data_IF_709436726197
#
_entry.id   IF_709436726197
#
_cell.length_a   1.000
_cell.length_b   1.000
_cell.length_c   1.000
_cell.angle_alpha   90.00
_cell.angle_beta   90.00
_cell.angle_gamma   90.00
#
_symmetry.space_group_name_H-M   'P 1'
#
loop_
_entity.id
_entity.type
_entity.pdbx_description
1 polymer ?
#
# COMPACT_ATOMS: atom_id res chain seq x y z
N UNK A 1 -1.02 12.18 -28.02
CA UNK A 1 -1.80 11.50 -27.33
C UNK A 1 -1.13 10.24 -26.39
N UNK A 2 -1.22 9.86 -25.35
CA UNK A 2 -0.76 9.06 -24.32
C UNK A 2 -0.72 7.91 -24.87
N UNK A 3 0.28 6.68 -24.32
CA UNK A 3 -0.12 5.26 -24.34
C UNK A 3 -0.81 5.08 -23.28
N UNK A 4 -0.74 5.66 -22.04
CA UNK A 4 -1.61 4.98 -21.25
C UNK A 4 -2.05 5.90 -20.22
N UNK A 5 -3.38 6.24 -19.65
CA UNK A 5 -3.81 7.31 -18.80
C UNK A 5 -4.46 6.56 -17.52
N UNK A 6 -2.98 7.12 -16.47
CA UNK A 6 -3.50 6.41 -14.72
C UNK A 6 -4.88 7.22 -14.45
N UNK A 7 -5.76 6.89 -14.21
CA UNK A 7 -7.11 7.14 -13.20
C UNK A 7 -6.91 6.73 -11.65
N UNK A 8 -6.89 7.97 -10.94
CA UNK A 8 -6.32 7.52 -9.37
C UNK A 8 -7.42 8.74 -8.37
N UNK A 9 -7.64 8.46 -7.60
CA UNK A 9 -8.73 8.84 -6.14
C UNK A 9 -7.33 9.40 -5.25
N UNK A 10 -7.32 11.30 -5.67
CA UNK A 10 -6.62 11.71 -4.18
C UNK A 10 -5.39 11.33 -4.12
N UNK A 11 -4.49 11.41 -4.76
CA UNK A 11 -3.45 10.07 -4.50
C UNK A 11 -2.03 10.76 -4.94
N UNK A 12 -1.34 10.62 -5.94
CA UNK A 12 -0.44 11.11 -6.76
C UNK A 12 -0.72 12.15 -7.78
N UNK A 13 0.07 12.90 -8.23
CA UNK A 13 1.25 13.17 -7.36
C UNK A 13 1.63 13.79 -6.30
N UNK A 14 0.35 14.12 -5.74
CA UNK A 14 0.09 15.46 -4.39
C UNK A 14 0.42 14.96 -3.10
N UNK A 15 0.25 13.38 -2.91
CA UNK A 15 0.25 13.07 -1.93
C UNK A 15 1.01 11.72 -1.48
N UNK A 16 1.86 11.74 -0.51
CA UNK A 16 2.71 10.41 -0.14
C UNK A 16 1.59 9.43 0.42
N UNK A 17 1.56 8.36 -0.30
CA UNK A 17 0.85 6.92 0.05
C UNK A 17 1.51 5.86 -0.38
N UNK A 18 0.76 4.79 0.04
CA UNK A 18 1.50 3.53 -0.72
C UNK A 18 1.02 3.08 -2.34
N UNK A 19 -0.02 3.70 -2.97
CA UNK A 19 -0.28 4.11 -4.08
C UNK A 19 0.19 4.91 -4.72
N UNK A 20 0.67 6.05 -4.40
CA UNK A 20 1.40 7.07 -4.52
C UNK A 20 2.90 6.98 -5.39
N UNK A 21 3.72 5.58 -4.08
CA UNK A 21 4.96 4.96 -4.22
C UNK A 21 4.60 4.25 -4.94
N UNK A 22 3.43 3.49 -5.31
CA UNK A 22 3.47 2.95 -6.19
C UNK A 22 3.41 2.71 -8.56
N UNK A 23 3.13 4.02 -8.17
CA UNK A 23 2.69 5.06 -9.04
C UNK A 23 3.87 5.63 -9.69
N UNK A 24 4.65 6.52 -8.67
CA UNK A 24 5.68 6.84 -8.79
C UNK A 24 7.18 5.64 -9.38
N UNK A 25 7.24 4.39 -8.88
CA UNK A 25 8.19 4.00 -8.96
C UNK A 25 7.52 3.08 -11.01
N UNK A 26 6.24 2.99 -10.63
CA UNK A 26 5.61 2.48 -12.23
C UNK A 26 6.36 3.36 -13.27
N UNK A 27 5.80 4.32 -13.24
CA UNK A 27 6.08 5.80 -14.35
C UNK A 27 7.48 5.95 -14.36
N UNK A 28 8.53 5.89 -13.28
CA UNK A 28 9.78 6.05 -13.47
C UNK A 28 10.80 3.81 -14.33
N UNK A 29 10.12 3.66 -13.67
CA UNK A 29 10.34 2.14 -14.24
C UNK A 29 10.11 1.63 -15.63
N UNK A 30 9.06 2.72 -16.10
CA UNK A 30 8.76 2.55 -17.91
C UNK A 30 8.82 3.72 -18.27
N UNK A 31 10.11 4.15 -18.87
CA UNK A 31 10.31 5.48 -19.03
C UNK A 31 9.93 5.41 -21.30
N UNK A 32 9.85 4.05 -21.06
CA UNK A 32 8.81 4.35 -23.33
C UNK A 32 7.97 3.97 -23.13
N UNK A 33 6.81 3.90 -22.20
CA UNK A 33 5.52 4.45 -22.01
C UNK A 33 5.34 5.74 -21.41
N UNK A 34 4.53 6.43 -22.32
CA UNK A 34 4.13 7.62 -22.08
C UNK A 34 2.92 7.62 -21.40
N UNK A 35 2.93 8.57 -20.28
CA UNK A 35 1.96 8.32 -18.95
C UNK A 35 1.24 9.67 -19.17
N UNK A 36 -0.19 10.01 -18.91
CA UNK A 36 -0.94 10.98 -18.46
C UNK A 36 -2.00 10.52 -17.00
N UNK A 37 -1.85 11.25 -16.27
CA UNK A 37 -2.25 10.68 -14.87
C UNK A 37 -4.12 11.91 -14.90
N UNK A 38 -5.12 11.13 -14.58
CA UNK A 38 -6.23 11.61 -14.28
C UNK A 38 -6.82 11.68 -12.98
N UNK A 39 -6.44 12.68 -12.24
CA UNK A 39 -6.60 12.53 -10.60
C UNK A 39 -7.90 13.01 -10.41
N UNK A 40 -8.54 12.35 -9.61
CA UNK A 40 -9.81 12.32 -9.18
C UNK A 40 -9.81 13.20 -7.77
N UNK A 41 -10.47 14.31 -7.84
CA UNK A 41 -10.51 14.83 -6.53
C UNK A 41 -11.99 15.75 -5.78
N UNK A 42 -12.34 15.74 -4.75
CA UNK A 42 -13.32 16.66 -4.75
C UNK A 42 -13.22 18.45 -4.54
N UNK A 43 -13.90 18.87 -4.27
CA UNK A 43 -14.07 20.50 -4.94
C UNK A 43 -13.59 20.87 -3.97
N UNK A 44 -13.37 20.62 -2.61
CA UNK A 44 -12.12 20.96 -1.28
C UNK A 44 -10.97 20.62 -1.05
N UNK A 45 -10.59 20.29 -2.09
CA UNK A 45 -9.54 19.58 -1.81
C UNK A 45 -8.01 20.67 -2.46
N UNK A 46 -7.13 21.10 -1.36
CA UNK A 46 -6.57 22.12 -1.32
C UNK A 46 -5.76 21.76 -2.41
N UNK A 47 -5.19 23.31 -3.49
CA UNK A 47 -4.02 22.76 -4.19
C UNK A 47 -2.86 22.47 -3.45
N UNK A 48 -2.43 21.38 -3.60
CA UNK A 48 -1.29 21.25 -2.93
C UNK A 48 0.16 20.95 -3.52
N UNK A 49 1.37 21.66 -3.79
CA UNK A 49 2.62 21.42 -4.28
C UNK A 49 2.79 19.46 -4.56
N UNK A 50 2.92 19.32 -5.82
CA UNK A 50 3.35 17.71 -6.12
C UNK A 50 4.27 17.19 -5.14
N UNK A 51 3.71 16.14 -4.09
CA UNK A 51 5.12 15.36 -3.22
C UNK A 51 6.30 14.62 -4.23
N UNK A 52 6.04 14.35 -5.47
CA UNK A 52 7.20 13.99 -6.28
C UNK A 52 6.89 14.61 -7.72
N UNK A 53 8.43 15.09 -7.59
CA UNK A 53 8.87 15.74 -9.08
C UNK A 53 8.55 14.67 -10.28
N UNK A 54 7.58 15.24 -11.24
CA UNK A 54 7.25 14.40 -12.33
C UNK A 54 8.72 13.66 -13.28
N UNK A 55 9.02 12.38 -13.38
CA UNK A 55 9.45 11.94 -14.49
C UNK A 55 9.66 12.41 -15.82
N UNK A 56 10.27 12.25 -16.70
CA UNK A 56 9.86 12.37 -17.67
C UNK A 56 9.22 11.58 -19.17
N UNK A 57 8.51 9.99 -18.75
CA UNK A 57 7.72 9.71 -19.11
C UNK A 57 5.92 10.18 -18.33
N UNK A 58 5.94 11.09 -17.45
CA UNK A 58 4.40 11.71 -17.22
C UNK A 58 4.68 12.99 -17.81
N UNK A 59 3.30 12.81 -18.92
CA UNK A 59 3.50 13.80 -19.55
C UNK A 59 2.49 14.76 -19.30
N UNK A 60 1.33 14.55 -18.28
CA UNK A 60 0.83 16.05 -17.98
C UNK A 60 -0.35 15.09 -16.35
N UNK A 61 -0.80 16.08 -15.46
CA UNK A 61 -1.82 15.66 -14.47
C UNK A 61 -3.19 16.52 -14.92
N UNK A 62 -4.18 15.82 -15.33
CA UNK A 62 -5.56 16.31 -15.23
C UNK A 62 -6.20 16.45 -14.06
N UNK A 63 -6.66 17.47 -13.26
CA UNK A 63 -7.46 17.08 -11.41
C UNK A 63 -8.97 17.36 -12.76
N UNK A 64 -9.60 16.65 -11.90
CA UNK A 64 -11.14 16.15 -12.08
C UNK A 64 -11.68 16.48 -10.79
N UNK A 65 -12.50 17.50 -10.35
CA UNK A 65 -13.64 17.29 -9.22
C UNK A 65 -14.41 16.52 -9.70
N UNK A 66 -14.76 15.95 -8.72
CA UNK A 66 -15.69 14.78 -8.69
C UNK A 66 -16.99 15.40 -7.55
N UNK A 67 -18.27 15.05 -7.86
CA UNK A 67 -19.59 15.70 -7.09
C UNK A 67 -19.45 14.69 -5.88
N UNK A 68 -19.28 14.21 -4.58
CA UNK A 68 -19.91 13.30 -3.79
C UNK A 68 -20.83 13.03 -3.78
N UNK A 69 -21.98 13.56 -4.28
CA UNK A 69 -23.11 12.90 -4.76
C UNK A 69 -23.21 11.72 -5.40
N UNK A 70 -23.56 11.00 -4.55
CA UNK A 70 -23.95 9.19 -5.79
C UNK A 70 -24.66 9.11 -6.54
N UNK A 71 -25.72 10.33 -6.92
CA UNK A 71 -26.71 10.26 -8.09
C UNK A 71 -25.86 11.36 -8.84
N UNK A 72 -24.56 12.24 -8.66
CA UNK A 72 -24.20 13.20 -9.98
C UNK A 72 -23.15 12.08 -10.77
N UNK A 73 -23.63 12.50 -12.01
CA UNK A 73 -22.98 11.88 -13.50
C UNK A 73 -21.38 11.72 -13.36
N UNK A 74 -20.69 10.65 -13.37
CA UNK A 74 -18.89 11.15 -13.38
C UNK A 74 -18.60 12.05 -14.42
N UNK A 75 -17.55 12.78 -14.15
CA UNK A 75 -16.74 13.57 -15.37
C UNK A 75 -16.81 12.30 -16.67
N UNK A 76 -17.61 13.59 -17.48
CA UNK A 76 -17.69 13.89 -19.31
C UNK A 76 -15.96 12.72 -19.53
N UNK A 77 -15.85 11.81 -20.43
CA UNK A 77 -14.84 11.34 -20.68
C UNK A 77 -13.86 12.50 -21.62
N UNK A 78 -14.56 13.47 -22.41
CA UNK A 78 -13.60 14.57 -22.92
C UNK A 78 -12.76 15.20 -21.90
N UNK A 79 -13.20 15.39 -20.59
CA UNK A 79 -12.36 15.93 -19.48
C UNK A 79 -10.84 15.20 -18.99
N UNK A 80 -11.27 13.60 -19.48
CA UNK A 80 -9.87 12.91 -19.35
C UNK A 80 -8.93 13.48 -20.64
N UNK A 81 -7.44 13.38 -20.25
CA UNK A 81 -6.54 13.13 -20.73
C UNK A 81 -6.91 12.07 -22.30
N UNK A 82 -6.48 12.27 -23.09
CA UNK A 82 -6.52 11.46 -24.55
C UNK A 82 -5.37 10.09 -24.29
N UNK A 83 -5.56 8.91 -24.11
CA UNK A 83 -4.59 7.63 -23.81
C UNK A 83 -5.17 7.01 -24.85
N UNK A 84 -4.50 5.87 -25.18
CA UNK A 84 -4.72 4.42 -26.16
C UNK A 84 -5.32 3.60 -25.03
N UNK A 85 -4.89 3.90 -23.46
CA UNK A 85 -5.78 2.59 -22.76
C UNK A 85 -5.52 3.85 -21.57
N UNK A 86 -6.83 3.21 -20.76
CA UNK A 86 -7.17 3.78 -19.48
C UNK A 86 -6.95 2.80 -18.63
N UNK A 87 -6.25 3.11 -17.33
CA UNK A 87 -5.55 2.04 -16.22
C UNK A 87 -6.35 2.89 -15.15
N UNK A 88 -7.41 2.11 -14.34
CA UNK A 88 -7.96 2.73 -12.80
C UNK A 88 -7.00 2.38 -11.65
N UNK A 89 -6.91 2.71 -10.63
CA UNK A 89 -6.44 1.60 -9.77
C UNK A 89 -7.07 1.70 -8.33
N UNK A 90 -8.30 1.76 -8.34
CA UNK A 90 -9.04 1.19 -7.74
C UNK A 90 -10.36 0.71 -8.43
N UNK A 91 -11.32 0.38 -7.62
CA UNK A 91 -12.98 -0.29 -7.89
C UNK A 91 -13.49 0.51 -7.65
N UNK A 92 -13.40 2.20 -7.32
CA UNK A 92 -14.56 2.87 -7.08
C UNK A 92 -14.85 4.24 -8.23
N UNK A 93 -14.61 5.66 -7.79
CA UNK A 93 -14.98 6.71 -8.80
C UNK A 93 -13.86 6.55 -9.86
N UNK A 94 -12.32 6.41 -9.90
CA UNK A 94 -11.35 5.99 -10.75
C UNK A 94 -11.99 4.88 -11.85
N UNK A 95 -12.19 3.84 -11.61
CA UNK A 95 -12.45 2.75 -12.47
C UNK A 95 -13.83 3.14 -13.30
N UNK A 96 -14.87 3.84 -12.42
CA UNK A 96 -15.88 4.10 -13.19
C UNK A 96 -15.82 4.82 -14.43
N UNK A 97 -15.00 6.14 -14.09
CA UNK A 97 -14.65 7.20 -14.77
C UNK A 97 -13.48 6.37 -16.16
N UNK A 98 -12.76 5.55 -15.52
CA UNK A 98 -11.90 5.05 -16.72
C UNK A 98 -12.57 4.09 -17.75
N UNK A 99 -13.72 3.49 -17.03
CA UNK A 99 -14.40 2.57 -18.03
C UNK A 99 -15.25 3.04 -18.98
N UNK A 100 -15.90 4.57 -18.43
CA UNK A 100 -16.40 5.13 -19.13
C UNK A 100 -16.03 5.69 -20.42
N UNK A 101 -14.81 6.47 -20.26
CA UNK A 101 -13.73 7.15 -21.43
C UNK A 101 -13.50 5.86 -22.07
N UNK A 102 -12.99 4.79 -21.70
CA UNK A 102 -12.28 3.47 -22.44
C UNK A 102 -13.68 2.94 -23.40
N UNK A 103 -14.59 2.81 -23.23
CA UNK A 103 -16.00 2.37 -23.94
C UNK A 103 -16.33 3.89 -24.45
N UNK A 104 -16.54 4.97 -24.59
CA UNK A 104 -16.39 5.92 -25.34
C UNK A 104 -15.57 6.01 -26.44
N UNK A 105 -14.33 5.96 -25.90
CA UNK A 105 -13.16 5.92 -27.09
C UNK A 105 -13.01 4.74 -27.81
N UNK A 106 -13.47 3.43 -27.32
CA UNK A 106 -13.28 2.59 -28.30
C UNK A 106 -11.61 2.02 -27.90
N UNK A 107 -11.11 1.78 -26.23
CA UNK A 107 -9.41 1.41 -26.45
C UNK A 107 -10.06 0.97 -24.88
N UNK A 108 -8.81 -0.02 -24.42
CA UNK A 108 -8.67 -0.43 -23.63
C UNK A 108 -8.45 -0.25 -22.05
N UNK A 109 -9.99 -0.95 -20.94
CA UNK A 109 -9.79 -0.48 -19.70
C UNK A 109 -9.36 -1.35 -19.00
N UNK A 110 -7.72 -1.16 -18.05
CA UNK A 110 -7.39 -1.71 -17.27
C UNK A 110 -7.43 -1.23 -16.02
N UNK A 111 -8.16 -2.44 -14.92
CA UNK A 111 -7.93 -1.94 -13.68
C UNK A 111 -6.71 -2.97 -12.54
N UNK A 112 -6.31 -1.87 -12.19
CA UNK A 112 -5.32 -2.61 -10.98
C UNK A 112 -5.86 -1.98 -9.20
N UNK A 113 -6.05 -3.17 -8.36
CA UNK A 113 -6.41 -3.05 -7.18
C UNK A 113 -5.17 -3.24 -6.04
N UNK A 114 -4.95 -2.55 -5.47
CA UNK A 114 -3.42 -2.49 -4.22
C UNK A 114 -4.13 -2.65 -2.80
N UNK A 115 -5.54 -2.52 -2.79
CA UNK A 115 -6.35 -3.58 -1.78
C UNK A 115 -7.82 -3.63 -2.43
N UNK A 116 -8.63 -4.62 -1.34
CA UNK A 116 -10.13 -4.66 -1.42
C UNK A 116 -10.79 -3.66 -0.93
N UNK A 117 -11.17 -2.48 -1.35
CA UNK A 117 -12.28 -1.78 -0.86
C UNK A 117 -13.63 -2.14 -0.04
N UNK A 118 -14.25 -3.53 -0.59
CA UNK A 118 -15.40 -3.84 -0.90
C UNK A 118 -14.83 -5.12 0.37
N UNK A 119 -13.88 -5.81 0.55
CA UNK A 119 -13.62 -6.56 1.47
C UNK A 119 -13.29 -5.62 2.98
N UNK A 120 -12.97 -5.00 2.97
CA UNK A 120 -12.38 -4.00 4.38
C UNK A 120 -13.50 -3.32 4.67
N UNK A 121 -14.63 -3.05 3.71
CA UNK A 121 -15.47 -2.66 4.26
C UNK A 121 -16.76 -3.39 4.89
N UNK A 122 -16.47 -4.71 4.79
CA UNK A 122 -17.27 -6.07 5.34
C UNK A 122 -16.69 -6.26 6.36
N UNK A 123 -15.31 -6.02 6.78
CA UNK A 123 -15.03 -6.22 8.27
C UNK A 123 -15.16 -5.07 9.77
N UNK A 124 -15.87 -4.35 9.05
CA UNK A 124 -16.27 -3.30 9.62
C UNK A 124 -15.43 -2.22 10.49
N UNK A 125 -14.01 -1.96 9.48
CA UNK A 125 -12.76 -1.58 9.63
C UNK A 125 -12.76 -0.05 9.09
N UNK A 126 -13.31 0.39 8.32
CA UNK A 126 -13.45 1.30 7.46
C UNK A 126 -14.27 2.46 7.66
N UNK A 127 -13.57 3.18 8.91
CA UNK A 127 -14.08 4.58 8.76
C UNK A 127 -13.58 5.49 8.13
N UNK A 128 -12.92 5.00 7.12
CA UNK A 128 -11.29 5.27 5.95
C UNK A 128 -11.68 5.92 4.95
N UNK A 129 -11.50 7.56 4.63
CA UNK A 129 -11.32 8.06 3.56
C UNK A 129 -9.53 7.84 3.72
N UNK A 130 -9.80 7.43 2.65
CA UNK A 130 -7.74 7.65 2.27
C UNK A 130 -7.11 8.87 2.25
N UNK A 131 -8.13 9.87 1.90
CA UNK A 131 -7.59 11.54 2.35
C UNK A 131 -9.47 11.90 2.21
N UNK A 132 -9.17 13.60 2.60
CA UNK A 132 -10.34 14.18 2.66
C UNK A 132 -10.99 14.23 1.00
N UNK A 133 -9.82 13.90 0.21
CA UNK A 133 -10.58 13.86 -1.18
C UNK A 133 -11.02 12.52 -1.94
N UNK A 134 -10.93 11.46 -1.15
CA UNK A 134 -11.48 10.31 -1.17
C UNK A 134 -13.26 10.12 -1.97
N UNK A 135 -13.56 10.27 -2.97
CA UNK A 135 -14.88 10.03 -3.37
C UNK A 135 -15.22 8.81 -2.82
N UNK A 136 -15.00 7.75 -2.85
CA UNK A 136 -15.83 6.43 -2.14
C UNK A 136 -16.36 7.02 -0.78
N UNK A 137 -17.77 7.80 -0.73
CA UNK A 137 -18.28 7.22 0.24
C UNK A 137 -18.62 6.23 0.65
N UNK A 138 -17.90 5.98 1.56
CA UNK A 138 -18.12 4.51 2.67
C UNK A 138 -19.41 4.84 3.77
N UNK A 139 -20.03 5.98 3.44
CA UNK A 139 -21.46 6.03 4.14
C UNK A 139 -22.61 4.91 2.96
N UNK A 140 -21.76 4.88 2.05
CA UNK A 140 -22.73 3.99 1.48
C UNK A 140 -23.11 2.19 1.66
N UNK A 141 -22.29 1.81 2.55
CA UNK A 141 -22.24 0.71 2.99
C UNK A 141 -21.93 -0.55 2.05
N UNK A 142 -21.18 -1.50 2.75
CA UNK A 142 -20.19 -2.54 1.73
C UNK A 142 -21.09 -3.37 0.79
N UNK A 143 -22.56 -2.94 1.12
CA UNK A 143 -22.85 -3.60 0.03
C UNK A 143 -22.86 -3.06 -1.71
N UNK A 144 -22.87 -1.66 -1.38
CA UNK A 144 -22.54 -0.93 -2.41
C UNK A 144 -21.44 -0.82 -2.78
N UNK A 145 -20.58 -0.88 -2.19
CA UNK A 145 -19.06 -0.90 -2.64
C UNK A 145 -18.74 -1.92 -3.55
N UNK A 146 -19.30 -3.52 -3.30
CA UNK A 146 -19.00 -4.59 -3.97
C UNK A 146 -20.15 -4.54 -4.85
N UNK A 147 -21.05 -3.74 -5.15
CA UNK A 147 -21.70 -3.57 -6.40
C UNK A 147 -20.37 -2.80 -7.14
N UNK A 148 -20.51 -2.02 -6.94
CA UNK A 148 -19.37 -0.54 -7.74
C UNK A 148 -17.86 -1.47 -8.52
N UNK A 149 -17.57 -2.68 -7.19
CA UNK A 149 -16.57 -3.68 -7.54
C UNK A 149 -17.04 -4.41 -8.80
N UNK A 150 -17.78 -5.17 -8.47
CA UNK A 150 -18.88 -6.07 -9.54
C UNK A 150 -19.08 -5.16 -11.13
N UNK A 151 -19.00 -3.89 -11.12
CA UNK A 151 -19.33 -3.36 -12.49
C UNK A 151 -17.93 -3.17 -12.73
N UNK A 152 -17.31 -2.57 -12.11
CA UNK A 152 -15.59 -2.44 -12.74
C UNK A 152 -14.96 -3.78 -12.91
N UNK A 153 -15.03 -4.51 -12.61
CA UNK A 153 -14.51 -6.40 -12.81
C UNK A 153 -15.31 -6.59 -14.31
N UNK A 154 -16.23 -6.65 -14.15
CA UNK A 154 -17.13 -6.38 -15.55
C UNK A 154 -16.87 -5.77 -16.96
N UNK A 155 -16.61 -4.65 -16.55
CA UNK A 155 -15.79 -3.29 -17.62
C UNK A 155 -14.44 -3.64 -17.82
N UNK A 156 -13.68 -4.49 -17.44
CA UNK A 156 -12.25 -4.41 -17.55
C UNK A 156 -11.77 -5.52 -18.25
N UNK A 157 -10.48 -5.14 -19.52
CA UNK A 157 -10.23 -6.28 -20.68
C UNK A 157 -9.33 -6.91 -19.48
N UNK A 158 -8.27 -6.43 -18.18
CA UNK A 158 -7.69 -6.73 -17.67
C UNK A 158 -8.15 -6.68 -15.90
N UNK A 159 -7.75 -7.13 -15.49
CA UNK A 159 -8.04 -6.80 -13.35
C UNK A 159 -6.65 -7.45 -13.36
N UNK A 160 -6.15 -6.48 -12.72
CA UNK A 160 -4.39 -7.11 -11.74
C UNK A 160 -4.24 -6.65 -10.44
N UNK A 161 -3.79 -7.53 -10.03
CA UNK A 161 -3.86 -7.60 -8.30
C UNK A 161 -2.89 -8.21 -7.78
N UNK A 162 -2.11 -7.17 -6.84
CA UNK A 162 -0.91 -6.94 -5.76
C UNK A 162 -0.31 -8.35 -5.69
N UNK A 163 -1.47 -9.40 -5.29
CA UNK A 163 -1.06 -10.74 -4.52
C UNK A 163 -2.22 -11.70 -4.93
N UNK A 164 -1.81 -12.98 -4.79
CA UNK A 164 -2.80 -14.30 -5.38
C UNK A 164 -3.73 -14.10 -4.49
N UNK A 165 -3.96 -13.97 -3.01
CA UNK A 165 -5.02 -13.85 -2.32
C UNK A 165 -5.98 -13.27 -2.10
N UNK A 166 -5.91 -11.79 -2.92
CA UNK A 166 -7.05 -11.27 -3.42
C UNK A 166 -7.38 -11.13 -4.96
N UNK A 167 -6.68 -11.56 -5.64
CA UNK A 167 -6.52 -12.43 -6.98
C UNK A 167 -7.77 -13.47 -7.42
N UNK A 168 -7.75 -14.44 -6.40
CA UNK A 168 -8.67 -15.16 -5.99
C UNK A 168 -10.12 -14.58 -5.36
N UNK A 169 -9.99 -13.38 -4.71
CA UNK A 169 -11.08 -12.95 -4.18
C UNK A 169 -12.09 -12.32 -5.17
N UNK A 170 -11.15 -11.43 -6.42
CA UNK A 170 -11.90 -11.17 -7.48
C UNK A 170 -12.35 -11.59 -8.22
N UNK A 171 -11.49 -12.53 -8.23
CA UNK A 171 -12.15 -14.06 -9.36
C UNK A 171 -13.71 -14.71 -8.79
N UNK A 172 -13.06 -14.71 -7.06
CA UNK A 172 -14.76 -15.48 -6.52
C UNK A 172 -16.16 -14.15 -6.49
N UNK A 173 -15.58 -12.75 -6.69
CA UNK A 173 -16.31 -11.67 -6.78
C UNK A 173 -16.92 -11.34 -8.39
N UNK A 174 -16.32 -12.10 -9.58
CA UNK A 174 -16.87 -12.08 -10.92
C UNK A 174 -15.85 -12.04 -11.86
N UNK A 175 -14.96 -11.66 -11.58
CA UNK A 175 -13.52 -11.50 -12.27
C UNK A 175 -13.33 -12.91 -13.23
N UNK A 176 -13.12 -12.87 -14.60
CA UNK A 176 -12.95 -14.04 -15.40
C UNK A 176 -11.46 -14.39 -15.51
N UNK A 177 -11.64 -15.54 -15.30
CA UNK A 177 -9.79 -15.92 -15.07
C UNK A 177 -8.59 -15.36 -15.92
N UNK A 178 -9.32 -15.67 -17.09
CA UNK A 178 -8.41 -15.30 -18.26
C UNK A 178 -8.36 -13.58 -18.08
N UNK A 179 -9.35 -12.76 -17.31
CA UNK A 179 -8.70 -11.51 -17.13
C UNK A 179 -8.21 -11.20 -15.95
N UNK A 180 -7.97 -11.91 -15.44
CA UNK A 180 -6.91 -11.92 -13.69
C UNK A 180 -5.44 -12.19 -14.33
N UNK A 181 -4.53 -11.52 -13.69
CA UNK A 181 -3.17 -11.25 -13.46
C UNK A 181 -2.57 -11.09 -12.02
N UNK A 182 -1.84 -11.43 -11.80
CA UNK A 182 -1.12 -11.20 -10.26
C UNK A 182 0.58 -10.39 -10.68
N UNK A 183 0.79 -9.14 -10.38
CA UNK A 183 1.46 -8.74 -10.58
C UNK A 183 2.07 -7.41 -8.79
N UNK A 184 2.80 -8.37 -8.61
CA UNK A 184 3.81 -8.01 -7.24
C UNK A 184 3.94 -6.20 -6.97
N UNK A 185 4.14 -5.71 -5.88
CA UNK A 185 4.55 -4.74 -5.88
C UNK A 185 6.18 -4.23 -6.03
N UNK A 186 6.86 -3.69 -6.89
CA UNK A 186 7.73 -3.25 -6.61
C UNK A 186 8.47 -3.25 -5.08
N UNK A 187 9.85 -3.61 -5.12
CA UNK A 187 10.55 -2.94 -3.90
C UNK A 187 11.27 -1.38 -4.36
N UNK A 188 12.11 -1.10 -3.76
CA UNK A 188 12.78 0.52 -3.88
C UNK A 188 13.88 -0.35 -4.72
N UNK A 189 13.81 1.32 -5.44
CA UNK A 189 15.09 0.81 -6.55
C UNK A 189 16.69 0.56 -5.67
N UNK A 190 16.61 1.44 -4.90
CA UNK A 190 17.87 1.53 -3.74
C UNK A 190 17.97 0.29 -3.19
N UNK A 191 17.20 -0.45 -3.29
CA UNK A 191 17.33 -2.30 -2.35
C UNK A 191 18.76 -2.19 -2.51
N UNK A 192 19.52 -1.99 -3.81
CA UNK A 192 20.53 -2.56 -3.52
C UNK A 192 22.17 -2.04 -2.37
N UNK A 193 21.55 -1.41 -1.52
CA UNK A 193 22.54 -0.47 -0.99
C UNK A 193 22.71 -1.93 0.42
N UNK A 194 23.93 -1.57 0.73
CA UNK A 194 24.70 -2.77 1.61
C UNK A 194 24.45 -3.05 2.75
N UNK A 195 23.96 -4.65 3.43
CA UNK A 195 23.04 -5.16 4.25
C UNK A 195 23.07 -4.32 5.70
N UNK A 196 22.16 -4.00 5.85
CA UNK A 196 21.67 -3.99 7.17
C UNK A 196 22.29 -4.76 8.48
N UNK A 197 23.67 -4.47 8.40
CA UNK A 197 24.27 -5.87 9.35
C UNK A 197 25.67 -5.51 9.42
N UNK A 198 26.00 -4.34 9.06
CA UNK A 198 27.67 -3.75 8.80
C UNK A 198 27.81 -2.61 9.95
N UNK A 199 26.44 -2.31 10.32
CA UNK A 199 26.93 -1.14 11.12
C UNK A 199 25.76 -1.25 12.46
N UNK A 200 25.08 -1.98 12.86
CA UNK A 200 24.42 -2.28 14.00
C UNK A 200 25.63 -2.24 15.17
N UNK A 201 25.89 -0.95 15.44
CA UNK A 201 26.20 -0.24 16.68
C UNK A 201 25.71 -1.12 17.87
N UNK A 202 26.15 -1.57 18.89
CA UNK A 202 25.76 -1.79 20.17
C UNK A 202 25.14 -0.81 20.75
N UNK A 203 23.78 -1.15 21.14
CA UNK A 203 22.47 -0.38 21.04
C UNK A 203 21.32 -0.89 21.73
N UNK A 204 20.21 -0.39 22.01
CA UNK A 204 18.73 -1.01 22.31
C UNK A 204 18.55 -1.49 21.39
N UNK A 205 17.67 -2.45 21.14
CA UNK A 205 16.95 -3.61 20.51
C UNK A 205 15.53 -2.78 20.09
N UNK A 206 15.75 -2.06 18.40
CA UNK A 206 14.97 -1.22 18.08
C UNK A 206 13.71 -2.21 16.84
N UNK A 207 12.48 -2.06 17.45
CA UNK A 207 11.62 -2.02 16.85
C UNK A 207 10.24 -1.23 16.48
N UNK A 208 10.23 -1.31 14.75
CA UNK A 208 9.51 0.11 13.80
C UNK A 208 8.15 -1.02 13.50
N UNK A 209 7.00 0.19 13.67
CA UNK A 209 6.05 0.33 12.46
C UNK A 209 6.09 1.16 11.55
N UNK A 210 5.87 0.60 9.79
CA UNK A 210 5.98 1.42 9.20
C UNK A 210 4.52 1.74 8.74
N UNK A 211 3.58 2.69 8.30
CA UNK A 211 2.92 2.85 8.16
C UNK A 211 1.66 3.77 8.59
N UNK A 212 0.88 4.31 7.86
CA UNK A 212 0.19 5.04 8.43
C UNK A 212 -0.76 5.12 9.56
N UNK A 213 -0.83 5.39 10.68
CA UNK A 213 -1.57 5.86 12.02
C UNK A 213 -3.12 5.61 11.96
N UNK A 214 -3.63 4.52 11.53
CA UNK A 214 -5.18 4.35 11.27
C UNK A 214 -5.59 2.94 12.01
N UNK A 215 -7.01 3.12 12.32
CA UNK A 215 -7.28 1.69 12.61
C UNK A 215 -7.07 0.42 12.43
N UNK A 216 -6.89 0.18 10.70
CA UNK A 216 -7.20 -0.72 9.94
C UNK A 216 -5.57 -1.27 10.13
N UNK A 217 -4.82 -0.18 10.65
CA UNK A 217 -3.43 -1.02 10.88
C UNK A 217 -2.87 -1.61 12.17
N UNK A 218 -3.78 -1.42 12.72
CA UNK A 218 -3.77 -1.53 14.14
C UNK A 218 -2.88 -1.60 14.96
N UNK A 219 -2.08 0.15 15.31
CA UNK A 219 -0.88 0.38 15.62
C UNK A 219 -1.55 0.17 17.19
N UNK A 220 -2.44 -0.26 17.52
CA UNK A 220 -3.30 0.17 19.05
C UNK A 220 -2.67 -1.84 19.79
N UNK A 221 -2.34 -2.78 18.88
CA UNK A 221 -1.77 -4.16 19.29
C UNK A 221 -0.52 -4.44 18.99
N UNK A 222 0.29 -3.08 18.38
CA UNK A 222 1.13 -2.86 18.29
C UNK A 222 2.19 -2.27 19.77
N UNK A 223 1.17 -1.23 20.08
CA UNK A 223 1.68 -0.75 21.37
C UNK A 223 1.41 -1.81 22.38
N UNK A 224 0.53 -2.84 22.72
CA UNK A 224 0.29 -3.47 23.80
C UNK A 224 1.26 -4.67 23.35
N UNK A 225 1.49 -5.09 22.55
CA UNK A 225 2.74 -5.84 22.22
C UNK A 225 4.28 -5.03 22.78
N UNK A 226 4.57 -4.28 22.37
CA UNK A 226 5.60 -3.19 22.58
C UNK A 226 5.98 -3.24 24.64
N UNK A 227 4.80 -2.72 25.32
CA UNK A 227 4.81 -2.81 26.54
C UNK A 227 4.78 -4.42 27.40
N UNK A 228 4.62 -5.68 26.45
CA UNK A 228 5.16 -6.31 26.77
C UNK A 228 6.42 -6.97 26.61
N UNK A 229 6.97 -6.32 25.69
CA UNK A 229 8.52 -6.59 25.29
C UNK A 229 9.24 -5.87 25.96
N UNK A 230 8.72 -4.54 26.75
CA UNK A 230 9.77 -3.76 27.05
C UNK A 230 9.69 -3.98 29.03
N UNK A 231 8.38 -5.08 29.35
CA UNK A 231 8.88 -5.72 30.59
C UNK A 231 9.82 -6.66 30.69
N UNK A 232 10.01 -7.14 29.43
CA UNK A 232 10.99 -8.47 29.35
C UNK A 232 12.54 -8.26 28.85
N UNK A 233 12.53 -7.03 27.70
CA UNK A 233 13.42 -6.85 27.41
C UNK A 233 13.97 -5.48 28.09
N UNK A 234 14.04 -4.68 29.24
CA UNK A 234 14.47 -3.14 29.30
C UNK A 234 15.18 -2.64 28.50
N UNK A 235 15.27 -1.13 27.96
CA UNK A 235 15.77 -0.42 27.30
C UNK A 235 16.10 -0.62 25.57
N UNK A 236 14.95 -1.30 25.24
CA UNK A 236 14.44 -1.27 24.13
C UNK A 236 13.75 -0.23 23.41
N UNK A 237 13.78 0.03 22.20
CA UNK A 237 13.23 1.25 21.69
C UNK A 237 12.08 0.74 20.61
N UNK A 238 10.59 1.70 20.69
CA UNK A 238 9.93 1.39 19.64
C UNK A 238 9.69 2.55 18.85
N UNK A 239 9.42 2.37 17.09
CA UNK A 239 8.97 3.82 16.53
C UNK A 239 7.88 3.28 16.21
N UNK A 240 7.07 4.08 15.42
CA UNK A 240 5.56 3.87 15.00
C UNK A 240 5.84 4.82 13.54
N UNK A 241 6.22 4.68 12.84
CA UNK A 241 6.70 5.58 11.71
C UNK A 241 5.79 5.70 10.69
N UNK A 242 5.65 6.90 10.28
CA UNK A 242 4.21 7.58 9.19
C UNK A 242 3.77 8.40 9.81
N UNK A 243 2.48 8.79 8.72
CA UNK A 243 1.82 10.38 9.09
C UNK A 243 0.37 9.88 10.39
N UNK A 244 0.03 10.91 10.97
CA UNK A 244 -0.55 10.42 12.16
C UNK A 244 -2.20 11.81 11.22
N UNK A 245 -2.18 12.26 10.61
CA UNK A 245 -3.24 13.29 9.94
C UNK A 245 -4.11 12.38 9.47
N UNK A 246 -4.48 11.15 9.00
CA UNK A 246 -5.22 10.09 7.96
C UNK A 246 -6.63 9.94 9.36
N UNK A 247 -6.02 9.53 10.88
CA UNK A 247 -6.99 9.73 11.76
C UNK A 247 -6.64 10.27 13.29
N UNK A 248 -6.71 11.21 13.04
CA UNK A 248 -6.38 12.69 14.42
C UNK A 248 -6.65 11.45 15.33
N UNK A 249 -7.96 11.25 15.75
CA UNK A 249 -8.35 10.72 16.64
C UNK A 249 -8.08 9.25 17.10
N UNK A 250 -7.55 8.59 16.34
CA UNK A 250 -6.99 7.16 16.23
C UNK A 250 -5.15 7.67 16.63
N UNK A 251 -5.30 8.04 16.08
CA UNK A 251 -3.28 8.27 16.41
C UNK A 251 -3.27 9.21 17.93
N UNK A 252 -4.20 10.22 18.03
CA UNK A 252 -4.35 10.56 19.88
C UNK A 252 -4.54 9.40 20.77
N UNK A 253 -5.67 8.93 20.37
CA UNK A 253 -5.53 7.44 20.92
C UNK A 253 -4.65 6.29 21.28
N UNK A 254 -3.97 5.81 19.76
CA UNK A 254 -2.75 5.25 20.23
C UNK A 254 -1.82 6.30 20.98
N UNK A 255 -1.48 7.71 21.14
CA UNK A 255 -0.44 8.08 22.26
C UNK A 255 -0.57 7.83 23.70
N UNK A 256 -2.12 8.21 23.86
CA UNK A 256 -2.64 7.89 25.25
C UNK A 256 -2.63 6.47 25.52
N UNK A 257 -2.89 5.47 24.72
CA UNK A 257 -2.77 4.06 24.78
C UNK A 257 -1.08 4.03 25.54
N UNK A 258 0.10 4.26 24.99
CA UNK A 258 1.20 4.33 25.04
C UNK A 258 1.92 4.61 26.51
N UNK A 259 1.11 5.69 27.03
CA UNK A 259 1.11 6.85 28.17
C UNK A 259 0.33 5.74 29.49
N UNK A 260 -0.55 5.13 29.10
CA UNK A 260 -1.54 3.99 29.64
C UNK A 260 -0.55 3.00 30.17
N UNK A 261 0.39 2.52 28.86
CA UNK A 261 0.91 1.31 29.18
C UNK A 261 2.13 1.53 29.99
N UNK A 262 3.00 2.72 30.25
CA UNK A 262 3.69 2.73 30.64
C UNK A 262 4.74 3.37 29.73
N UNK A 263 4.92 2.95 28.79
CA UNK A 263 5.55 2.85 27.53
C UNK A 263 6.14 3.97 26.70
N UNK A 264 5.14 5.21 27.04
CA UNK A 264 5.70 6.71 26.29
C UNK A 264 6.74 7.17 25.74
N UNK A 265 7.73 7.35 26.83
CA UNK A 265 9.62 7.49 26.69
C UNK A 265 9.91 6.73 25.88
N UNK A 266 9.66 5.28 25.57
CA UNK A 266 10.19 4.16 24.80
C UNK A 266 9.47 3.87 23.23
N UNK A 267 8.62 4.95 23.10
CA UNK A 267 8.19 4.77 21.57
C UNK A 267 8.36 6.08 20.99
N UNK A 268 8.54 6.22 19.94
CA UNK A 268 8.74 7.31 19.00
C UNK A 268 7.51 6.97 17.59
N UNK A 269 6.76 8.65 18.37
CA UNK A 269 5.77 8.56 17.01
C UNK A 269 6.63 9.62 15.82
N UNK A 270 7.03 8.84 14.61
CA UNK A 270 7.74 10.32 13.76
C UNK A 270 6.86 10.98 13.32
N UNK A 271 5.70 11.22 12.97
CA UNK A 271 4.98 11.46 12.00
C UNK A 271 4.93 11.33 10.62
N UNK A 272 4.77 12.17 9.82
CA UNK A 272 5.50 11.88 8.09
C UNK A 272 6.87 11.67 7.85
N UNK A 273 7.28 10.93 7.39
CA UNK A 273 8.95 10.76 7.23
C UNK A 273 9.00 9.94 5.94
N UNK A 274 10.63 10.15 5.58
CA UNK A 274 11.05 9.07 4.68
C UNK A 274 11.21 7.90 5.64
N UNK A 275 10.77 6.52 5.20
CA UNK A 275 10.77 5.66 5.75
C UNK A 275 12.41 4.58 6.08
N UNK A 276 13.33 5.42 5.12
CA UNK A 276 14.32 4.34 4.17
C UNK A 276 15.66 4.71 5.54
N UNK A 277 16.03 5.98 6.10
CA UNK A 277 16.86 5.68 7.25
C UNK A 277 16.48 4.57 8.55
N UNK A 278 15.04 4.95 8.66
CA UNK A 278 14.36 4.01 9.76
C UNK A 278 14.89 2.85 9.32
N UNK A 279 14.73 1.80 8.20
CA UNK A 279 14.69 0.60 8.06
C UNK A 279 16.05 0.18 8.64
N UNK A 280 17.26 0.90 7.71
CA UNK A 280 18.55 1.01 8.71
C UNK A 280 18.75 0.39 9.82
N UNK A 281 17.97 1.19 10.88
CA UNK A 281 18.06 1.31 11.97
C UNK A 281 17.49 -0.13 12.78
N UNK A 282 16.38 -0.21 12.25
CA UNK A 282 15.55 -1.70 13.16
C UNK A 282 16.44 -2.38 13.02
N UNK A 283 16.12 -3.78 14.29
CA UNK A 283 16.21 -4.74 14.56
C UNK A 283 15.63 -5.69 13.88
N UNK A 284 13.79 -5.22 13.90
CA UNK A 284 12.53 -6.27 13.85
C UNK A 284 11.86 -4.76 13.03
N UNK A 285 11.03 -5.21 12.30
CA UNK A 285 9.74 -4.39 11.62
C UNK A 285 8.80 -5.20 12.20
N UNK A 286 7.68 -4.96 12.59
CA UNK A 286 6.69 -5.21 13.12
C UNK A 286 5.25 -4.67 11.97
N UNK A 287 4.49 -5.76 11.86
CA UNK A 287 3.13 -5.27 11.01
C UNK A 287 1.97 -6.13 11.19
N UNK A 288 0.40 -5.03 12.59
CA UNK A 288 -0.42 -5.42 13.32
C UNK A 288 -1.75 -5.61 12.75
N UNK A 289 -1.36 -4.76 11.48
CA UNK A 289 -2.90 -4.91 10.53
C UNK A 289 -3.79 -6.12 10.09
N UNK A 290 -5.27 -5.44 10.65
CA UNK A 290 -6.14 -6.26 10.35
C UNK A 290 -6.34 -6.66 8.61
N UNK A 291 -6.28 -6.27 7.70
CA UNK A 291 -6.37 -6.12 6.56
C UNK A 291 -5.07 -5.76 5.24
N UNK A 292 -4.65 -6.03 4.55
CA UNK A 292 -3.35 -6.31 3.71
C UNK A 292 -3.59 -6.92 2.19
N UNK A 293 -3.14 -6.49 1.21
CA UNK A 293 -3.00 -6.63 0.08
C UNK A 293 -1.13 -7.18 0.09
N UNK A 294 -0.31 -6.06 -0.01
CA UNK A 294 0.86 -6.42 -0.01
C UNK A 294 1.37 -5.17 0.16
N UNK A 295 1.89 -5.04 1.08
CA UNK A 295 2.12 -3.91 2.26
C UNK A 295 3.96 -3.80 1.45
N UNK A 296 3.88 -2.38 1.19
CA UNK A 296 5.42 -1.99 0.60
C UNK A 296 6.32 -2.18 2.24
N UNK A 297 5.85 -1.12 3.35
CA UNK A 297 6.33 -1.76 4.09
C UNK A 297 7.36 -2.63 4.59
N UNK A 298 6.65 -4.24 4.25
CA UNK A 298 7.65 -5.58 4.52
C UNK A 298 8.16 -6.05 3.35
N UNK A 299 8.18 -4.99 2.08
CA UNK A 299 8.62 -5.26 0.77
C UNK A 299 10.06 -4.59 0.92
N UNK A 300 9.79 -3.27 1.48
CA UNK A 300 11.02 -2.50 1.76
C UNK A 300 11.78 -2.99 3.16
N UNK A 301 11.26 -2.86 4.16
CA UNK A 301 11.86 -4.20 5.46
C UNK A 301 12.71 -4.90 4.69
N UNK A 302 12.41 -6.06 3.53
CA UNK A 302 13.07 -6.88 3.19
C UNK A 302 14.26 -6.47 2.67
N UNK A 303 13.88 -5.30 1.40
CA UNK A 303 14.56 -4.91 1.02
C UNK A 303 15.67 -4.42 2.04
N UNK A 304 15.62 -4.23 3.14
CA UNK A 304 16.93 -3.51 3.86
C UNK A 304 17.40 -4.74 4.72
N UNK A 305 16.96 -5.90 4.67
CA UNK A 305 17.06 -7.02 5.39
C UNK A 305 16.73 -6.89 6.89
N UNK A 306 15.87 -6.88 6.79
CA UNK A 306 15.31 -6.39 8.77
C UNK A 306 14.27 -7.30 8.81
N UNK A 307 14.27 -8.19 9.65
CA UNK A 307 13.41 -9.58 9.48
C UNK A 307 12.08 -9.12 10.24
N UNK A 308 11.19 -9.85 9.72
CA UNK A 308 9.85 -9.53 10.00
C UNK A 308 9.08 -9.87 11.05
N UNK A 309 7.93 -9.46 11.60
CA UNK A 309 6.82 -9.77 12.53
C UNK A 309 5.41 -9.47 11.63
N UNK A 310 4.81 -10.26 11.28
CA UNK A 310 3.78 -9.60 10.33
C UNK A 310 1.97 -10.43 10.44
N UNK A 311 1.49 -9.83 10.96
CA UNK A 311 -0.21 -10.63 10.99
C UNK A 311 -0.39 -11.33 9.87
N UNK A 312 -1.29 -12.35 9.93
CA UNK A 312 -1.25 -13.43 9.17
C UNK A 312 -2.65 -13.10 8.12
N UNK A 313 -2.95 -12.09 7.53
CA UNK A 313 -3.58 -11.55 6.82
C UNK A 313 -3.64 -11.49 5.06
N UNK A 314 -4.32 -11.53 4.26
CA UNK A 314 -4.20 -10.72 3.28
C UNK A 314 -2.67 -11.36 2.13
N UNK A 315 -2.06 -10.94 1.81
CA UNK A 315 -1.05 -11.25 0.85
C UNK A 315 0.29 -11.41 1.94
N UNK A 316 -0.07 -11.10 3.19
CA UNK A 316 1.22 -11.19 3.97
C UNK A 316 2.13 -12.59 4.49
N UNK A 317 1.05 -13.35 4.24
CA UNK A 317 1.34 -15.39 4.72
C UNK A 317 2.32 -15.55 3.29
N UNK A 318 2.30 -15.07 2.10
CA UNK A 318 3.54 -15.37 1.22
C UNK A 318 4.57 -14.71 0.71
N UNK A 319 3.91 -13.18 1.69
CA UNK A 319 5.32 -12.53 1.54
C UNK A 319 6.36 -12.65 2.85
N UNK A 320 5.78 -12.86 3.70
CA UNK A 320 6.58 -13.17 4.63
C UNK A 320 7.20 -14.63 5.29
N UNK A 321 6.16 -16.02 4.51
CA UNK A 321 6.89 -16.97 4.31
C UNK A 321 8.09 -17.23 4.34
N UNK A 322 9.26 -17.71 5.61
CA UNK A 322 10.86 -17.67 5.48
C UNK A 322 11.43 -16.34 5.70
N UNK A 323 10.70 -15.71 5.70
CA UNK A 323 11.21 -14.00 5.60
C UNK A 323 11.18 -13.24 6.89
N UNK A 324 10.58 -13.89 8.09
CA UNK A 324 9.49 -13.27 9.38
C UNK A 324 8.76 -14.31 9.96
N UNK A 325 7.98 -13.86 10.92
CA UNK A 325 7.21 -14.49 11.99
C UNK A 325 5.98 -14.08 11.67
N UNK A 326 4.93 -14.96 11.50
CA UNK A 326 3.60 -14.91 11.40
C UNK A 326 2.45 -15.13 12.67
N UNK A 327 1.78 -14.15 13.07
CA UNK A 327 1.17 -14.05 13.99
C UNK A 327 -0.22 -13.58 13.77
N UNK A 328 -1.35 -14.14 14.71
CA UNK A 328 -2.82 -13.76 14.49
C UNK A 328 -2.93 -12.42 14.58
N UNK A 329 -3.63 -11.63 13.87
CA UNK A 329 -4.16 -10.52 14.11
C UNK A 329 -5.01 -9.98 15.49
N UNK A 330 -4.94 -8.95 16.06
CA UNK A 330 -5.05 -8.67 17.10
C UNK A 330 -4.83 -9.71 18.49
N UNK A 331 -3.58 -10.35 18.51
CA UNK A 331 -2.66 -10.94 19.25
C UNK A 331 -1.53 -10.43 19.79
N UNK A 332 -1.77 -9.15 20.55
CA UNK A 332 -0.65 -8.67 21.10
C UNK A 332 0.66 -9.69 21.86
N UNK A 333 -0.03 -10.62 22.66
CA UNK A 333 1.29 -11.69 23.18
C UNK A 333 1.61 -12.20 22.36
N UNK A 334 0.95 -13.02 21.34
CA UNK A 334 1.43 -13.30 19.94
C UNK A 334 2.32 -12.82 19.09
N UNK A 335 2.27 -11.39 19.34
CA UNK A 335 3.28 -10.17 18.19
C UNK A 335 4.11 -10.42 19.50
N UNK A 336 4.44 -10.02 20.59
CA UNK A 336 5.25 -9.74 21.40
C UNK A 336 6.52 -10.87 21.50
N UNK A 337 5.65 -12.19 21.98
CA UNK A 337 6.32 -13.65 21.69
C UNK A 337 7.19 -13.40 20.47
N UNK A 338 7.06 -12.96 18.96
CA UNK A 338 7.43 -13.58 17.85
C UNK A 338 8.75 -12.28 18.24
N UNK A 339 8.74 -11.17 18.70
CA UNK A 339 9.53 -10.11 19.05
C UNK A 339 10.18 -10.33 19.48
N UNK A 340 10.37 -10.79 20.98
CA UNK A 340 11.64 -11.27 21.78
C UNK A 340 12.09 -12.55 21.32
N UNK A 341 11.39 -13.69 20.56
CA UNK A 341 11.93 -14.51 19.87
C UNK A 341 12.93 -13.87 18.48
N UNK A 342 13.16 -12.76 18.32
CA UNK A 342 13.67 -12.38 17.18
C UNK A 342 14.89 -11.48 18.20
N UNK A 343 14.39 -10.87 19.38
CA UNK A 343 15.90 -10.44 20.00
C UNK A 343 16.22 -11.10 20.41
N UNK A 344 16.64 -12.45 20.95
CA UNK A 344 17.33 -13.48 21.65
C UNK A 344 17.78 -14.20 20.57
N UNK A 345 17.17 -14.33 19.32
CA UNK A 345 18.10 -15.29 18.55
C UNK A 345 18.52 -14.55 17.06
N UNK A 346 19.53 -13.55 17.76
CA UNK A 346 21.00 -13.29 16.51
C UNK A 346 20.27 -14.38 15.26
N UNK A 347 21.17 -15.51 15.46
CA UNK A 347 21.48 -16.62 13.64
C UNK A 347 19.84 -16.51 13.11
N UNK A 348 18.73 -16.63 14.03
CA UNK A 348 17.44 -16.12 12.80
C UNK A 348 17.19 -15.21 12.61
N UNK A 349 17.50 -13.69 13.29
CA UNK A 349 17.60 -12.24 12.61
C UNK A 349 18.00 -12.61 11.06
N UNK A 350 19.64 -12.72 11.10
CA UNK A 350 20.59 -12.84 10.32
C UNK A 350 20.02 -14.02 9.26
N UNK A 351 19.20 -15.47 8.92
CA UNK A 351 18.51 -16.04 8.07
C UNK A 351 17.29 -15.15 7.36
N UNK A 352 16.54 -14.43 8.50
CA UNK A 352 15.25 -14.15 8.27
C UNK A 352 15.59 -13.04 7.21
N UNK A 353 16.61 -12.26 7.56
CA UNK A 353 16.75 -11.03 6.63
C UNK A 353 17.17 -11.20 5.33
N UNK A 354 18.18 -11.99 5.48
CA UNK A 354 18.58 -12.81 4.38
C UNK A 354 17.65 -13.34 3.23
N UNK A 355 16.54 -13.96 3.45
CA UNK A 355 15.77 -14.73 2.73
C UNK A 355 14.68 -13.60 2.71
N UNK A 356 14.50 -12.49 3.30
CA UNK A 356 13.76 -10.81 2.46
C UNK A 356 14.62 -10.59 1.64
N UNK A 357 15.59 -10.66 1.80
CA UNK A 357 16.90 -9.62 1.22
C UNK A 357 16.49 -10.17 -0.55
N UNK A 358 16.59 -11.62 -0.71
CA UNK A 358 16.95 -12.63 -1.69
C UNK A 358 15.15 -12.40 -2.39
N UNK A 359 14.48 -11.85 -1.32
CA UNK A 359 12.76 -12.41 -2.20
C UNK A 359 12.60 -10.92 -2.63
N UNK A 360 13.00 -10.28 -2.28
CA UNK A 360 12.82 -8.46 -2.68
C UNK A 360 13.83 -8.26 -3.85
N UNK A 361 14.89 -8.44 -3.51
CA UNK A 361 15.89 -8.57 -4.98
C UNK A 361 14.52 -9.65 -5.83
N UNK A 362 14.50 -10.84 -5.89
CA UNK A 362 14.06 -11.51 -7.31
C UNK A 362 12.45 -10.84 -7.69
N UNK A 363 11.64 -11.45 -6.57
CA UNK A 363 10.14 -11.30 -6.88
C UNK A 363 9.32 -9.96 -6.78
N UNK A 364 10.61 -9.10 -6.15
CA UNK A 364 10.28 -7.72 -5.72
C UNK A 364 10.73 -6.76 -6.91
N UNK A 365 11.89 -7.21 -7.60
CA UNK A 365 12.50 -6.64 -8.24
C UNK A 365 11.94 -5.22 -8.84
N UNK A 366 12.30 -4.38 -9.08
CA UNK A 366 11.38 -3.32 -10.28
C UNK A 366 11.22 -3.17 -11.25
N UNK A 367 12.47 -3.98 -11.67
CA UNK A 367 12.58 -4.08 -13.16
C UNK A 367 11.87 -5.47 -13.63
N UNK A 368 11.68 -6.66 -12.96
CA UNK A 368 10.85 -7.51 -13.27
C UNK A 368 9.23 -6.98 -12.90
N UNK A 369 9.12 -6.16 -11.99
CA UNK A 369 7.28 -5.65 -12.28
C UNK A 369 7.32 -4.82 -13.57
N UNK A 370 8.35 -3.74 -13.80
CA UNK A 370 8.26 -2.90 -15.19
C UNK A 370 7.94 -3.81 -15.67
N UNK A 371 8.81 -4.52 -16.53
CA UNK A 371 8.79 -5.95 -17.24
C UNK A 371 7.40 -6.25 -17.89
N UNK A 372 6.95 -6.93 -16.42
CA UNK A 372 5.93 -7.33 -16.46
C UNK A 372 4.11 -6.36 -16.71
N UNK A 373 4.39 -5.36 -16.19
CA UNK A 373 3.04 -3.97 -16.74
C UNK A 373 3.48 -3.42 -17.93
N UNK A 374 5.14 -3.11 -18.52
CA UNK A 374 5.13 -3.15 -19.72
C UNK A 374 4.66 -4.44 -20.78
N UNK A 375 4.39 -5.26 -20.38
CA UNK A 375 3.99 -6.34 -21.11
C UNK A 375 2.47 -6.02 -21.12
N UNK A 376 1.89 -6.08 -20.29
CA UNK A 376 0.69 -5.93 -19.75
C UNK A 376 -0.08 -5.10 -20.81
N UNK A 377 0.44 -3.45 -20.94
CA UNK A 377 0.07 -2.52 -21.59
C UNK A 377 0.41 -3.01 -23.38
N UNK A 378 1.88 -3.69 -23.96
CA UNK A 378 1.76 -3.42 -25.22
C UNK A 378 0.69 -4.82 -25.78
N UNK A 379 0.29 -5.60 -24.58
CA UNK A 379 -0.54 -6.26 -25.09
C UNK A 379 -1.97 -6.06 -25.05
N UNK A 380 -2.48 -4.78 -24.53
CA UNK A 380 -3.60 -4.03 -24.41
C UNK A 380 -3.93 -3.00 -25.77
N UNK A 381 -2.65 -2.32 -25.59
CA UNK A 381 -2.20 -1.87 -26.84
C UNK A 381 -2.28 -2.16 -28.17
N UNK A 382 -2.20 -3.27 -28.53
CA UNK A 382 -2.51 -4.47 -29.82
C UNK A 382 -3.89 -4.88 -29.99
N UNK A 383 -4.52 -4.66 -29.05
CA UNK A 383 -5.99 -5.53 -29.10
C UNK A 383 -6.69 -4.37 -29.59
#
# INVERSE_FOLDING_TARGET
MNDVCLVLEGTYPDLTGGVSVWVDRLVRGLGDVSFAVAHLADEDAPAVAPAYAPPPSLTGVARLVIDPDPGAPAPAAAALPEARAYHALSTGAAAAVAARAARERGVPFLLTEHGLAWHEASLGTVAYRIHRSDPLDLRRGAGAIAALAREAYAAADVVTSVCAVNARAQVAAGVPRERSRVIANPAPATASAPAAGAERAAGPFRIGLVGRVVAIKDVATFLRAAAIVAAELPGCEFAVIGPLDHEPDYADACRRLAAELEIGEQVTFTGETDPAPWYRRLDALALTSISEAQPLALIEGMAAGVPLVATAVGGCRDLVAGAGLLVAPRDPAATARALLRLAADAPLRERLGAVGRARAAGRHAPERVSAAYRELYARALRA
#
